data_IF_298203319729
#
_entry.id   IF_298203319729
#
_cell.length_a   1.000
_cell.length_b   1.000
_cell.length_c   1.000
_cell.angle_alpha   90.00
_cell.angle_beta   90.00
_cell.angle_gamma   90.00
#
_symmetry.space_group_name_H-M   'P 1'
#
loop_
_entity.id
_entity.type
_entity.pdbx_description
1 polymer ?
#
# COMPACT_ATOMS: atom_id res chain seq x y z
N UNK A 1 4.79 -7.30 4.85
CA UNK A 1 4.03 -7.12 3.15
C UNK A 1 5.27 -6.59 2.44
N UNK A 2 4.92 -7.42 1.50
CA UNK A 2 5.77 -7.59 0.25
C UNK A 2 5.50 -7.45 -1.37
N UNK A 3 5.95 -5.78 -1.61
CA UNK A 3 5.11 -5.32 -2.66
C UNK A 3 5.12 -5.82 -3.74
N UNK A 4 4.12 -6.27 -4.82
CA UNK A 4 4.25 -6.87 -5.80
C UNK A 4 5.73 -6.16 -7.20
N UNK A 5 6.23 -6.98 -7.75
CA UNK A 5 7.62 -6.43 -8.64
C UNK A 5 7.36 -7.01 -9.79
N UNK A 6 8.15 -6.68 -10.58
CA UNK A 6 7.97 -6.22 -12.45
C UNK A 6 8.33 -8.05 -12.35
N UNK A 7 7.37 -8.99 -13.33
CA UNK A 7 7.54 -9.89 -13.88
C UNK A 7 8.19 -9.98 -15.33
N UNK A 8 9.29 -11.05 -15.57
CA UNK A 8 10.15 -11.37 -16.96
C UNK A 8 9.12 -11.62 -17.80
N UNK A 9 8.00 -12.27 -18.02
CA UNK A 9 6.75 -12.77 -18.83
C UNK A 9 5.96 -11.79 -18.62
N UNK A 10 4.95 -11.41 -19.79
CA UNK A 10 4.01 -10.83 -20.08
C UNK A 10 2.92 -11.17 -18.94
N UNK A 11 2.45 -9.99 -18.47
CA UNK A 11 0.93 -10.34 -17.49
C UNK A 11 0.33 -9.03 -17.60
N UNK A 12 -1.13 -9.49 -18.37
CA UNK A 12 -1.99 -8.66 -18.74
C UNK A 12 -3.28 -9.10 -17.93
N UNK A 13 -3.63 -8.47 -16.46
CA UNK A 13 -4.84 -8.94 -15.77
C UNK A 13 -5.91 -7.48 -15.55
N UNK A 14 -6.79 -7.65 -15.74
CA UNK A 14 -8.29 -6.91 -15.48
C UNK A 14 -9.50 -7.55 -14.64
N UNK A 15 -9.50 -7.26 -13.43
CA UNK A 15 -10.45 -8.02 -12.41
C UNK A 15 -11.62 -7.03 -12.44
N UNK A 16 -12.50 -7.85 -12.58
CA UNK A 16 -13.88 -6.69 -12.43
C UNK A 16 -14.44 -7.58 -10.98
N UNK A 17 -15.37 -6.80 -9.84
CA UNK A 17 -16.40 -7.03 -9.11
C UNK A 17 -17.55 -6.22 -8.79
N UNK A 18 -18.71 -6.62 -8.41
CA UNK A 18 -19.99 -6.46 -8.54
C UNK A 18 -20.26 -7.06 -7.02
N UNK A 19 -21.30 -6.81 -5.96
CA UNK A 19 -21.41 -7.30 -4.75
C UNK A 19 -22.70 -6.33 -3.94
N UNK A 20 -22.77 -6.92 -2.81
CA UNK A 20 -23.85 -6.53 -1.97
C UNK A 20 -23.62 -4.93 -1.61
N UNK A 21 -23.95 -4.39 -0.75
CA UNK A 21 -23.75 -2.85 -0.40
C UNK A 21 -23.44 -1.83 -1.57
N UNK A 22 -23.88 -2.26 -2.78
CA UNK A 22 -23.52 -1.48 -3.61
C UNK A 22 -21.70 -1.62 -4.05
N UNK A 23 -21.37 -2.66 -3.89
CA UNK A 23 -19.88 -3.00 -3.80
C UNK A 23 -19.64 -2.93 -5.55
N UNK A 24 -19.20 -2.05 -5.98
CA UNK A 24 -17.75 -1.97 -7.10
C UNK A 24 -16.79 -1.52 -7.25
N UNK A 25 -15.46 -2.72 -7.84
CA UNK A 25 -13.93 -2.61 -8.36
C UNK A 25 -14.01 -2.97 -9.61
N UNK A 26 -13.06 -2.35 -9.67
CA UNK A 26 -12.04 -3.02 -11.17
C UNK A 26 -10.76 -2.22 -10.55
N UNK A 27 -9.95 -3.63 -11.51
CA UNK A 27 -8.55 -3.05 -11.23
C UNK A 27 -7.95 -3.41 -12.18
N UNK A 28 -6.60 -3.31 -12.37
CA UNK A 28 -5.93 -3.84 -13.18
C UNK A 28 -4.10 -3.87 -12.60
N UNK A 29 -3.50 -5.33 -13.73
CA UNK A 29 -2.00 -5.23 -13.36
C UNK A 29 -1.62 -5.98 -14.55
N UNK A 30 -0.24 -4.97 -15.36
CA UNK A 30 0.05 -5.42 -15.78
C UNK A 30 1.33 -5.35 -15.67
N UNK A 31 2.07 -6.11 -16.37
CA UNK A 31 3.57 -6.07 -16.24
C UNK A 31 4.31 -6.73 -17.51
N UNK A 32 5.59 -6.60 -17.97
CA UNK A 32 6.42 -6.58 -18.70
C UNK A 32 7.84 -6.34 -18.74
N UNK A 33 8.55 -6.99 -19.96
CA UNK A 33 10.09 -6.66 -19.46
C UNK A 33 9.77 -5.41 -21.45
N UNK A 34 10.53 -4.59 -20.85
CA UNK A 34 10.55 -3.47 -21.92
C UNK A 34 11.54 -3.72 -23.31
N UNK A 35 12.34 -4.91 -22.91
CA UNK A 35 13.64 -4.86 -23.83
C UNK A 35 13.58 -7.00 -23.82
N UNK A 36 13.98 -7.18 -24.82
CA UNK A 36 14.19 -8.20 -25.15
C UNK A 36 15.30 -9.64 -24.09
N UNK A 37 16.23 -9.05 -23.54
CA UNK A 37 17.17 -9.39 -22.74
C UNK A 37 16.43 -9.00 -21.42
N UNK A 38 14.81 -8.60 -21.27
CA UNK A 38 14.60 -8.53 -19.80
C UNK A 38 15.30 -7.25 -18.72
N UNK A 39 16.06 -6.69 -19.39
CA UNK A 39 17.27 -5.97 -18.56
C UNK A 39 15.86 -4.58 -17.92
N UNK A 40 15.06 -4.37 -18.51
CA UNK A 40 14.04 -3.23 -18.24
C UNK A 40 12.80 -4.18 -18.03
N UNK A 41 11.99 -4.19 -16.96
CA UNK A 41 10.75 -4.32 -16.89
C UNK A 41 9.92 -3.33 -15.91
N UNK A 42 8.78 -3.19 -16.40
CA UNK A 42 7.85 -2.42 -15.40
C UNK A 42 6.56 -3.42 -14.86
N UNK A 43 6.30 -3.04 -14.15
CA UNK A 43 4.19 -3.24 -13.26
C UNK A 43 3.63 -2.36 -13.14
N UNK A 44 2.41 -1.75 -13.16
CA UNK A 44 1.57 -0.96 -13.47
C UNK A 44 0.29 -1.65 -12.67
N UNK A 45 0.25 -1.51 -11.62
CA UNK A 45 -1.05 -2.15 -10.86
C UNK A 45 -2.06 -0.96 -10.17
N UNK A 46 -3.34 -1.43 -11.21
CA UNK A 46 -4.28 0.11 -10.30
C UNK A 46 -5.65 -0.72 -9.46
N UNK A 47 -6.30 0.34 -8.75
CA UNK A 47 -7.31 -0.21 -8.22
C UNK A 47 -8.83 0.93 -8.15
N UNK A 48 -9.65 0.79 -8.27
CA UNK A 48 -10.87 1.74 -7.97
C UNK A 48 -12.12 0.85 -7.58
N UNK A 49 -12.20 1.27 -6.12
CA UNK A 49 -13.57 0.30 -5.62
C UNK A 49 -13.86 1.77 -4.81
N UNK A 50 -15.20 0.95 -4.95
CA UNK A 50 -16.22 1.79 -4.39
C UNK A 50 -17.33 1.11 -3.77
N UNK A 51 -17.67 1.11 -2.55
CA UNK A 51 -19.07 0.44 -1.70
C UNK A 51 -19.54 1.42 -0.61
N UNK A 52 -20.82 1.36 -0.08
CA UNK A 52 -21.18 1.50 0.78
C UNK A 52 -21.07 0.48 1.92
N UNK A 53 -20.75 1.24 2.90
CA UNK A 53 -20.63 0.79 4.46
C UNK A 53 -21.82 0.16 5.29
N UNK A 54 -21.64 -0.76 5.91
CA UNK A 54 -22.38 -1.77 6.14
C UNK A 54 -23.50 -0.79 7.13
N UNK A 55 -22.64 0.20 7.95
CA UNK A 55 -23.74 1.41 8.75
C UNK A 55 -24.03 2.29 7.23
N UNK A 56 -25.47 2.72 7.64
CA UNK A 56 -26.07 3.82 7.28
C UNK A 56 -25.50 5.19 6.96
N UNK A 57 -25.26 5.30 5.42
CA UNK A 57 -25.13 6.67 5.29
C UNK A 57 -23.37 6.92 5.31
N UNK A 58 -22.40 5.75 5.39
CA UNK A 58 -21.20 5.57 5.39
C UNK A 58 -20.72 5.17 4.02
N UNK A 59 -19.45 5.75 3.05
CA UNK A 59 -19.70 4.92 2.44
C UNK A 59 -17.86 4.77 2.17
N UNK A 60 -17.20 4.08 1.36
CA UNK A 60 -15.88 3.67 1.19
C UNK A 60 -15.54 3.42 -0.52
N UNK A 61 -14.62 4.56 -0.29
CA UNK A 61 -14.36 4.79 -1.93
C UNK A 61 -12.27 4.63 -1.41
N UNK A 62 -12.28 4.04 -2.65
CA UNK A 62 -10.43 3.75 -2.94
C UNK A 62 -10.08 3.71 -3.78
N UNK A 63 -9.17 5.21 -4.08
CA UNK A 63 -8.29 5.13 -5.84
C UNK A 63 -6.88 4.65 -5.20
N UNK A 64 -6.31 3.51 -6.02
CA UNK A 64 -5.06 2.98 -5.52
C UNK A 64 -4.06 3.25 -7.17
N UNK A 65 -2.74 3.65 -7.13
CA UNK A 65 -1.76 3.05 -8.08
C UNK A 65 -0.62 2.83 -7.71
N UNK A 66 -0.09 1.86 -7.94
CA UNK A 66 1.40 1.17 -7.84
C UNK A 66 2.31 1.04 -8.91
N UNK A 67 3.05 1.98 -9.45
CA UNK A 67 3.52 2.04 -10.26
C UNK A 67 5.32 1.51 -10.28
N UNK A 68 5.96 0.01 -10.34
CA UNK A 68 6.94 -0.34 -10.03
C UNK A 68 7.95 -0.66 -11.20
N UNK A 69 9.18 -0.06 -11.17
CA UNK A 69 9.75 -0.27 -12.29
C UNK A 69 11.53 -0.96 -11.87
N UNK A 70 11.78 -2.10 -12.63
CA UNK A 70 13.37 -2.96 -12.46
C UNK A 70 14.04 -2.90 -13.66
N UNK A 71 15.55 -2.65 -13.05
CA UNK A 71 16.64 -2.50 -13.46
C UNK A 71 17.56 -3.41 -13.30
N UNK A 72 17.72 -4.20 -14.33
CA UNK A 72 18.55 -5.50 -13.81
C UNK A 72 19.57 -5.70 -15.27
N UNK A 73 20.53 -4.88 -15.04
CA UNK A 73 21.88 -4.82 -15.90
C UNK A 73 22.46 -5.79 -16.45
N UNK A 74 22.83 -6.59 -15.12
CA UNK A 74 23.16 -7.99 -15.37
C UNK A 74 22.62 -8.95 -14.16
N UNK A 75 23.06 -10.12 -14.17
CA UNK A 75 22.68 -11.52 -13.15
C UNK A 75 22.88 -10.97 -11.58
N UNK A 76 23.91 -9.90 -10.99
CA UNK A 76 24.30 -9.63 -9.59
C UNK A 76 23.62 -8.56 -9.70
N UNK A 77 23.27 -7.43 -10.33
CA UNK A 77 22.65 -6.40 -10.23
C UNK A 77 21.30 -6.29 -10.53
N UNK A 78 20.29 -5.91 -9.21
CA UNK A 78 19.03 -5.25 -9.57
C UNK A 78 18.59 -3.83 -8.85
N UNK A 79 18.20 -3.14 -9.65
CA UNK A 79 17.40 -1.77 -8.76
C UNK A 79 16.22 -1.77 -8.98
N UNK A 80 15.36 -1.86 -8.08
CA UNK A 80 13.81 -1.84 -8.12
C UNK A 80 13.55 -0.33 -7.50
N UNK A 81 12.58 0.19 -8.22
CA UNK A 81 11.86 1.27 -7.97
C UNK A 81 10.21 1.06 -7.81
N UNK A 82 9.58 1.25 -6.58
CA UNK A 82 8.56 0.76 -6.16
C UNK A 82 7.71 2.24 -5.70
N UNK A 83 6.84 2.64 -6.58
CA UNK A 83 5.96 3.67 -5.81
C UNK A 83 4.45 3.04 -5.23
N UNK A 84 3.70 4.11 -4.59
CA UNK A 84 2.72 3.56 -4.01
C UNK A 84 1.47 4.80 -3.89
N UNK A 85 0.75 5.08 -4.58
CA UNK A 85 -0.29 6.20 -3.95
C UNK A 85 -1.57 5.38 -4.09
N UNK A 86 -2.26 6.05 -2.81
CA UNK A 86 -3.61 5.64 -2.54
C UNK A 86 -4.33 6.97 -2.19
N UNK A 87 -5.46 7.17 -2.65
CA UNK A 87 -6.90 8.20 -1.88
C UNK A 87 -7.94 7.97 -1.70
N UNK A 88 -8.23 7.89 -0.64
CA UNK A 88 -9.15 7.13 -0.04
C UNK A 88 -10.15 8.48 0.17
N UNK A 89 -11.22 9.28 -0.78
CA UNK A 89 -12.32 10.42 -0.36
C UNK A 89 -12.70 9.99 1.08
N UNK A 90 -13.33 8.67 1.33
CA UNK A 90 -14.39 8.37 2.33
C UNK A 90 -13.39 6.58 2.83
N UNK A 91 -13.35 6.77 3.96
CA UNK A 91 -13.09 5.31 4.28
C UNK A 91 -13.83 4.58 5.13
N UNK A 92 -15.21 4.93 5.13
CA UNK A 92 -16.25 4.04 5.74
C UNK A 92 -16.44 4.75 7.37
N UNK A 93 -17.12 3.52 7.85
CA UNK A 93 -17.65 3.81 9.52
C UNK A 93 -16.47 3.83 9.94
N UNK A 94 -16.00 4.59 11.26
CA UNK A 94 -14.94 4.55 12.37
C UNK A 94 -15.68 5.00 13.85
N UNK A 95 -16.92 4.68 14.31
CA UNK A 95 -18.32 5.34 14.93
C UNK A 95 -17.59 4.13 16.12
N UNK A 96 -18.13 4.36 17.21
CA UNK A 96 -18.10 3.38 18.81
C UNK A 96 -18.95 3.49 19.48
N UNK A 97 -19.93 2.16 19.38
CA UNK A 97 -21.06 1.94 20.27
C UNK A 97 -21.14 1.44 21.56
N UNK A 98 -21.93 1.64 22.09
CA UNK A 98 -22.04 1.51 23.65
C UNK A 98 -22.55 0.18 23.94
N UNK A 99 -21.91 -1.02 24.84
CA UNK A 99 -22.55 -2.09 25.23
C UNK A 99 -23.49 -2.32 25.28
N UNK A 100 -24.28 -1.21 25.98
CA UNK A 100 -25.89 -1.20 25.96
C UNK A 100 -26.60 -0.89 24.52
N UNK A 101 -27.32 -1.71 23.92
CA UNK A 101 -27.98 -2.15 22.94
C UNK A 101 -27.08 -2.85 22.28
N UNK A 102 -25.88 -2.62 22.03
CA UNK A 102 -24.77 -4.19 21.74
C UNK A 102 -25.31 -5.42 22.39
N UNK A 103 -24.41 -5.46 23.17
CA UNK A 103 -24.12 -6.92 23.95
C UNK A 103 -25.14 -7.04 24.50
N UNK A 104 -25.30 -5.98 25.97
CA UNK A 104 -26.47 -6.17 26.92
C UNK A 104 -27.95 -5.18 25.80
N UNK A 105 -29.05 -5.97 26.32
CA UNK A 105 -30.14 -5.40 25.90
C UNK A 105 -30.23 -3.81 26.52
N UNK A 106 -30.99 -2.92 26.03
CA UNK A 106 -31.28 -1.69 25.93
C UNK A 106 -32.60 -1.77 27.00
N UNK A 107 -32.73 -0.87 27.92
CA UNK A 107 -34.11 -0.54 28.74
C UNK A 107 -35.68 -0.83 28.48
N UNK A 108 -35.64 -0.58 27.20
CA UNK A 108 -36.52 -1.47 26.30
C UNK A 108 -36.44 -2.83 25.54
N UNK A 109 -35.52 -3.33 26.31
CA UNK A 109 -35.68 -4.86 25.66
C UNK A 109 -34.85 -4.94 24.18
N UNK A 110 -34.81 -3.62 23.71
CA UNK A 110 -34.37 -4.05 22.56
C UNK A 110 -32.73 -3.75 22.30
N UNK A 111 -32.31 -4.11 21.02
CA UNK A 111 -31.19 -3.97 20.61
C UNK A 111 -30.78 -3.18 18.95
N UNK A 112 -29.73 -2.24 19.44
CA UNK A 112 -29.57 -1.45 18.11
C UNK A 112 -29.49 -2.56 16.65
N UNK A 113 -30.00 -2.28 15.75
CA UNK A 113 -29.76 -3.26 14.65
C UNK A 113 -27.95 -2.90 13.78
N UNK A 114 -27.36 -3.98 13.39
CA UNK A 114 -26.21 -3.56 12.67
C UNK A 114 -25.95 -2.84 11.86
N UNK A 115 -26.59 -2.34 11.10
CA UNK A 115 -26.50 -1.31 10.43
C UNK A 115 -27.00 -0.09 11.21
N UNK A 116 -26.85 0.30 12.56
CA UNK A 116 -27.02 1.73 12.97
C UNK A 116 -25.69 2.80 13.01
N UNK A 117 -26.34 3.74 12.41
CA UNK A 117 -25.28 4.87 12.78
C UNK A 117 -25.11 5.88 13.19
N UNK A 118 -24.02 5.88 14.83
CA UNK A 118 -24.56 7.14 15.27
C UNK A 118 -23.97 8.48 15.12
N UNK A 119 -23.39 8.49 13.71
CA UNK A 119 -22.91 9.80 12.98
C UNK A 119 -23.49 10.89 12.71
N UNK A 120 -22.98 12.08 12.46
CA UNK A 120 -23.86 13.29 11.85
C UNK A 120 -24.19 12.85 10.43
N UNK A 121 -25.10 12.93 9.49
CA UNK A 121 -25.20 12.71 8.20
C UNK A 121 -24.44 13.52 7.43
N UNK A 122 -23.64 14.28 8.28
CA UNK A 122 -23.28 15.30 6.34
C UNK A 122 -21.71 15.47 6.54
N UNK A 123 -20.34 14.63 6.47
CA UNK A 123 -19.41 14.94 6.52
C UNK A 123 -19.02 14.00 6.28
N UNK A 124 -17.94 13.62 5.58
CA UNK A 124 -16.80 12.87 4.45
C UNK A 124 -15.84 13.14 5.97
N UNK A 125 -15.83 12.78 6.79
CA UNK A 125 -14.87 12.55 8.23
C UNK A 125 -13.57 12.42 7.84
N UNK A 126 -13.06 11.23 7.26
CA UNK A 126 -11.95 10.80 7.02
C UNK A 126 -11.50 10.58 5.65
N UNK A 127 -10.43 11.66 5.17
CA UNK A 127 -10.40 11.42 3.99
C UNK A 127 -8.94 11.20 4.18
N UNK A 128 -8.60 9.65 3.52
CA UNK A 128 -6.89 9.34 3.81
C UNK A 128 -6.23 9.33 2.24
N UNK A 129 -5.13 9.92 2.75
CA UNK A 129 -4.33 10.46 0.90
C UNK A 129 -2.81 10.02 1.52
N UNK A 130 -2.48 8.34 0.93
CA UNK A 130 -0.54 7.87 1.36
C UNK A 130 0.02 7.93 -0.02
N UNK A 131 1.35 8.41 0.15
CA UNK A 131 2.08 8.10 -1.17
C UNK A 131 3.48 7.90 -0.26
N UNK A 132 4.22 6.65 -1.25
CA UNK A 132 5.43 6.14 -0.64
C UNK A 132 6.04 5.99 -2.14
N UNK A 133 7.59 6.21 -2.01
CA UNK A 133 8.16 5.49 -2.72
C UNK A 133 9.46 4.96 -2.40
N UNK A 134 10.26 3.28 -2.49
CA UNK A 134 11.20 2.64 -2.10
C UNK A 134 12.19 2.43 -3.45
N UNK A 135 13.29 2.30 -3.16
CA UNK A 135 14.41 2.49 -3.90
C UNK A 135 15.18 0.87 -3.20
N UNK A 136 14.87 0.24 -4.31
CA UNK A 136 15.71 -1.60 -3.56
C UNK A 136 16.66 -1.42 -4.38
N UNK A 137 18.42 -1.90 -3.60
CA UNK A 137 19.21 -2.30 -4.98
C UNK A 137 20.07 -3.36 -4.26
N UNK A 138 20.07 -4.44 -4.97
CA UNK A 138 21.18 -5.37 -4.65
C UNK A 138 22.03 -5.43 -5.84
N UNK A 139 23.14 -6.28 -5.13
CA UNK A 139 24.63 -6.07 -5.80
C UNK A 139 25.39 -7.33 -5.51
N UNK A 140 25.66 -7.84 -6.45
CA UNK A 140 26.67 -9.49 -5.77
C UNK A 140 27.80 -9.18 -6.37
N UNK A 141 28.46 -8.80 -5.60
CA UNK A 141 30.42 -7.80 -5.79
C UNK A 141 30.85 -9.34 -5.85
N UNK A 142 31.09 -9.87 -5.21
CA UNK A 142 31.52 -11.52 -5.21
C UNK A 142 30.59 -12.60 -4.80
N UNK A 143 30.90 -13.82 -4.83
CA UNK A 143 30.26 -15.11 -4.37
C UNK A 143 29.97 -15.07 -2.65
N UNK A 144 30.57 -14.51 -2.20
CA UNK A 144 30.56 -14.36 -0.52
C UNK A 144 30.17 -13.21 -0.08
N UNK A 145 29.45 -11.90 -1.47
CA UNK A 145 29.16 -10.57 -0.45
C UNK A 145 28.05 -10.02 -1.25
N UNK A 146 26.99 -9.97 -1.19
CA UNK A 146 26.00 -9.21 -1.20
C UNK A 146 25.25 -7.87 -0.47
N UNK A 147 25.45 -6.62 -1.75
CA UNK A 147 24.95 -5.67 -0.60
C UNK A 147 23.19 -5.31 -0.86
N UNK A 148 22.45 -5.08 0.32
CA UNK A 148 21.03 -5.06 -0.18
C UNK A 148 20.60 -3.62 1.25
N UNK A 149 20.28 -2.57 -0.33
CA UNK A 149 19.75 -1.27 0.35
C UNK A 149 18.61 -1.37 0.20
N UNK A 150 17.76 -0.70 0.76
CA UNK A 150 16.33 -0.62 0.93
C UNK A 150 16.62 1.09 1.24
N UNK A 151 15.80 1.88 0.71
CA UNK A 151 15.34 3.33 1.02
C UNK A 151 13.69 3.60 0.66
N UNK A 152 12.95 4.14 1.60
CA UNK A 152 12.30 4.37 2.06
C UNK A 152 12.00 5.79 2.34
N UNK A 153 10.96 6.69 0.83
CA UNK A 153 10.37 7.55 1.28
C UNK A 153 9.42 7.96 1.58
N UNK A 154 8.60 8.40 2.65
CA UNK A 154 7.74 8.73 2.83
C UNK A 154 7.17 10.08 3.25
N UNK A 155 6.15 10.44 2.86
CA UNK A 155 5.98 12.23 3.31
C UNK A 155 4.29 11.88 3.43
N UNK A 156 3.97 12.26 4.74
CA UNK A 156 2.70 13.00 5.37
C UNK A 156 2.62 14.59 5.08
N UNK A 157 1.84 15.15 5.49
CA UNK A 157 1.10 16.11 4.91
C UNK A 157 2.04 16.88 6.13
N UNK A 158 3.07 16.67 6.78
CA UNK A 158 3.87 17.78 7.85
C UNK A 158 5.56 17.03 7.98
N UNK A 159 5.76 15.58 7.59
CA UNK A 159 6.85 14.85 7.61
C UNK A 159 7.38 14.21 6.67
N UNK A 160 8.69 14.79 5.91
CA UNK A 160 9.20 14.07 5.23
C UNK A 160 10.12 12.52 6.05
N UNK A 161 10.03 11.39 5.89
CA UNK A 161 11.20 10.66 6.47
C UNK A 161 11.69 9.74 5.66
N UNK A 162 12.85 9.14 5.91
CA UNK A 162 14.22 8.73 5.39
C UNK A 162 14.66 7.50 6.04
N UNK A 163 14.38 6.46 5.29
CA UNK A 163 14.61 5.15 6.69
C UNK A 163 15.85 4.27 4.88
N UNK A 164 16.84 4.18 5.33
CA UNK A 164 17.62 3.43 4.45
C UNK A 164 18.05 2.41 5.48
N UNK A 165 18.04 0.94 4.96
CA UNK A 165 18.75 0.06 5.85
C UNK A 165 19.47 -0.67 4.63
N UNK A 166 20.76 -0.93 5.20
CA UNK A 166 21.55 -1.96 4.23
C UNK A 166 22.03 -3.30 5.26
N UNK A 167 22.00 -4.50 4.58
CA UNK A 167 22.22 -5.17 5.09
C UNK A 167 23.24 -6.24 4.22
N UNK A 168 24.71 -6.55 5.19
CA UNK A 168 25.63 -7.52 4.29
C UNK A 168 25.30 -8.82 5.53
N UNK A 169 25.73 -10.02 4.13
CA UNK A 169 26.13 -11.63 5.01
C UNK A 169 27.32 -11.37 6.02
N UNK A 170 26.83 -12.54 7.24
CA UNK A 170 26.74 -12.23 8.30
C UNK A 170 28.93 -12.60 8.97
N UNK A 171 29.78 -12.21 7.77
CA UNK A 171 31.09 -12.57 8.26
C UNK A 171 31.93 -11.84 8.82
N UNK A 172 31.78 -10.59 8.85
CA UNK A 172 32.54 -9.16 9.32
C UNK A 172 31.19 -8.45 10.06
N UNK A 173 31.80 -8.85 11.21
CA UNK A 173 31.09 -7.10 12.75
C UNK A 173 31.47 -6.46 12.24
N UNK A 174 31.44 -5.26 11.89
CA UNK A 174 31.52 -3.37 12.21
C UNK A 174 29.88 -2.96 11.49
N UNK A 175 29.18 -2.65 12.92
CA UNK A 175 28.44 -1.43 12.88
C UNK A 175 27.31 -1.53 11.25
N UNK A 176 26.40 -1.59 11.57
CA UNK A 176 25.18 -1.69 10.59
C UNK A 176 24.82 -0.23 11.65
N UNK A 177 25.02 1.33 11.24
CA UNK A 177 24.41 1.78 11.64
C UNK A 177 23.51 2.44 10.96
N UNK A 178 21.86 2.62 11.83
CA UNK A 178 21.27 3.14 11.11
C UNK A 178 21.18 4.65 10.91
N UNK A 179 21.10 5.06 9.90
CA UNK A 179 21.40 6.49 9.58
C UNK A 179 20.23 7.92 10.13
N UNK A 180 19.11 7.89 10.94
CA UNK A 180 18.43 8.52 10.89
C UNK A 180 18.70 9.88 9.88
N UNK A 181 18.08 10.28 9.35
CA UNK A 181 18.25 11.68 8.87
C UNK A 181 17.21 12.31 8.93
N UNK A 182 17.12 13.12 10.00
CA UNK A 182 15.81 14.27 10.05
C UNK A 182 16.14 15.38 9.48
N UNK A 183 15.27 15.85 7.94
CA UNK A 183 15.70 17.12 7.54
C UNK A 183 14.34 18.33 8.44
N UNK A 184 14.47 18.98 8.99
CA UNK A 184 13.94 19.80 9.13
C UNK A 184 13.80 21.23 8.65
N UNK A 185 12.59 21.21 8.12
CA UNK A 185 12.62 22.62 6.79
C UNK A 185 11.45 23.11 7.48
#
# INVERSE_FOLDING_TARGET
>A
MVSKRPTTEPLKEVQFKAGTDSLFQTGFDFSDSLDDDGVYSYRLTGLARSANAQQKGSEEQRYAIAPAFTWRPDDKTNFTFLSYFQNEPETGYYGWLPKEGTVEPLPNGKRLPTDFNEGAKTTPILVMRRWSATASITNLTTPLLCVRTCALLKTKPRKTAFMVTASAPIRRMLTANSVRISASG
#
